data_IF_401619874474
#
_entry.id   IF_401619874474
#
_cell.length_a   1.000
_cell.length_b   1.000
_cell.length_c   1.000
_cell.angle_alpha   90.00
_cell.angle_beta   90.00
_cell.angle_gamma   90.00
#
_symmetry.space_group_name_H-M   'P 1'
#
loop_
_entity.id
_entity.type
_entity.pdbx_description
1 polymer ?
#
# COMPACT_ATOMS: atom_id res chain seq x y z
N UNK A 1 -25.51 17.19 22.28
CA UNK A 1 -27.10 17.27 21.50
C UNK A 1 -26.15 15.68 20.75
N UNK A 2 -26.91 14.43 21.49
CA UNK A 2 -26.27 13.29 21.26
C UNK A 2 -26.78 12.37 20.09
N UNK A 3 -26.16 11.98 19.18
CA UNK A 3 -26.58 11.31 18.02
C UNK A 3 -26.74 10.23 18.21
N UNK A 4 -28.62 9.68 18.33
CA UNK A 4 -28.64 8.94 18.49
C UNK A 4 -28.02 7.42 18.05
N UNK A 5 -27.61 6.67 18.19
CA UNK A 5 -27.33 4.71 18.03
C UNK A 5 -28.59 4.47 17.25
N UNK A 6 -28.93 4.40 16.12
CA UNK A 6 -30.28 3.81 15.21
C UNK A 6 -29.99 2.22 15.62
N UNK A 7 -31.05 1.80 16.61
CA UNK A 7 -31.00 0.59 16.89
C UNK A 7 -32.21 0.11 15.86
N UNK A 8 -31.79 0.25 14.59
CA UNK A 8 -32.43 -0.57 13.47
C UNK A 8 -31.84 -1.96 13.28
N UNK A 9 -31.29 -2.84 14.33
CA UNK A 9 -30.79 -4.20 13.94
C UNK A 9 -31.51 -4.67 14.95
N UNK A 10 -32.24 -6.16 14.07
CA UNK A 10 -33.16 -6.83 14.75
C UNK A 10 -34.84 -6.62 14.30
N UNK A 11 -35.83 -7.48 13.94
CA UNK A 11 -37.28 -7.67 13.58
C UNK A 11 -37.23 -7.15 12.33
N UNK A 12 -37.14 -8.26 11.63
CA UNK A 12 -38.15 -8.48 10.68
C UNK A 12 -39.14 -9.38 11.68
N UNK A 13 -40.16 -8.52 11.93
CA UNK A 13 -40.84 -9.60 12.63
C UNK A 13 -41.62 -10.43 12.21
N UNK A 14 -41.81 -12.15 12.60
CA UNK A 14 -42.43 -13.28 11.73
C UNK A 14 -44.13 -12.98 11.90
N UNK A 15 -44.30 -12.33 10.82
CA UNK A 15 -44.95 -13.13 10.03
C UNK A 15 -45.18 -13.21 8.83
N UNK A 16 -44.47 -12.95 7.97
CA UNK A 16 -44.21 -12.81 6.58
C UNK A 16 -43.50 -14.14 5.88
N UNK A 17 -42.96 -15.33 6.61
CA UNK A 17 -42.53 -16.26 6.65
C UNK A 17 -43.94 -17.50 5.94
N UNK A 18 -44.12 -17.36 4.47
CA UNK A 18 -45.49 -17.92 3.84
C UNK A 18 -45.33 -19.63 4.30
N UNK A 19 -44.55 -20.65 5.54
CA UNK A 19 -44.87 -21.00 6.04
C UNK A 19 -43.21 -22.13 4.82
N UNK A 20 -42.54 -21.24 4.34
CA UNK A 20 -41.33 -21.64 4.06
C UNK A 20 -40.17 -21.46 5.61
N UNK A 21 -39.62 -22.79 5.88
CA UNK A 21 -38.15 -23.00 6.76
C UNK A 21 -37.05 -22.22 6.12
N UNK A 22 -36.53 -20.88 5.80
CA UNK A 22 -35.22 -20.67 5.55
C UNK A 22 -34.50 -20.89 6.69
N UNK A 23 -33.24 -21.83 5.99
CA UNK A 23 -32.31 -22.20 7.37
C UNK A 23 -31.89 -21.06 7.43
N UNK A 24 -31.10 -20.83 8.80
CA UNK A 24 -29.99 -20.35 9.83
C UNK A 24 -28.81 -19.11 8.32
N UNK A 25 -28.37 -20.33 7.64
CA UNK A 25 -27.25 -19.81 6.63
C UNK A 25 -27.89 -19.32 5.72
N UNK A 26 -29.10 -19.63 5.23
CA UNK A 26 -29.51 -18.35 3.92
C UNK A 26 -30.24 -17.40 4.37
N UNK A 27 -30.23 -17.33 5.89
CA UNK A 27 -30.91 -15.75 6.65
C UNK A 27 -29.28 -15.27 6.97
N UNK A 28 -28.08 -15.63 7.11
CA UNK A 28 -27.14 -14.91 7.55
C UNK A 28 -26.39 -14.52 5.78
N UNK A 29 -26.35 -15.14 4.92
CA UNK A 29 -25.95 -14.75 3.83
C UNK A 29 -26.55 -13.53 3.14
N UNK A 30 -28.08 -13.84 3.55
CA UNK A 30 -29.02 -12.35 2.95
C UNK A 30 -28.44 -11.56 3.91
N UNK A 31 -28.23 -11.45 5.08
CA UNK A 31 -28.17 -10.28 5.83
C UNK A 31 -26.91 -9.52 5.71
N UNK A 32 -25.86 -10.79 5.04
CA UNK A 32 -24.77 -10.56 4.86
C UNK A 32 -24.52 -9.07 3.06
N UNK A 33 -25.37 -9.91 2.23
CA UNK A 33 -25.66 -9.30 1.09
C UNK A 33 -25.86 -8.07 1.68
N UNK A 34 -27.43 -7.75 2.12
CA UNK A 34 -27.73 -6.53 2.29
C UNK A 34 -26.73 -5.53 3.03
N UNK A 35 -26.19 -5.78 3.93
CA UNK A 35 -25.23 -4.98 4.38
C UNK A 35 -23.76 -4.12 3.59
N UNK A 36 -24.02 -5.67 2.26
CA UNK A 36 -22.72 -5.14 1.15
C UNK A 36 -23.65 -3.70 0.43
N UNK A 37 -24.53 -4.12 -0.02
CA UNK A 37 -25.52 -3.79 -0.76
C UNK A 37 -25.85 -1.75 -0.09
N UNK A 38 -26.33 -1.74 0.99
CA UNK A 38 -26.26 -0.81 1.96
C UNK A 38 -24.58 0.17 2.23
N UNK A 39 -23.41 -0.65 1.94
CA UNK A 39 -22.05 -0.19 1.84
C UNK A 39 -21.73 0.43 0.55
N UNK A 40 -22.37 -0.30 -0.39
CA UNK A 40 -22.30 0.54 -1.51
C UNK A 40 -23.07 1.85 -1.77
N UNK A 41 -24.29 1.98 -1.15
CA UNK A 41 -25.15 2.98 -1.62
C UNK A 41 -24.83 3.92 -0.54
N UNK A 42 -23.86 4.27 0.70
CA UNK A 42 -23.38 4.74 1.24
C UNK A 42 -22.24 5.33 0.62
N UNK A 43 -21.04 4.50 0.40
CA UNK A 43 -20.15 4.61 -0.30
C UNK A 43 -20.15 5.65 -1.84
N UNK A 44 -21.63 5.12 -2.44
CA UNK A 44 -22.30 6.57 -3.40
C UNK A 44 -22.29 7.48 -3.24
N UNK A 45 -23.34 7.92 -1.88
CA UNK A 45 -24.07 8.82 -1.67
C UNK A 45 -22.75 9.98 -0.86
N UNK A 46 -21.30 9.23 -0.41
CA UNK A 46 -20.51 10.17 -0.32
C UNK A 46 -19.92 10.53 -1.43
N UNK A 47 -19.32 9.72 -2.20
CA UNK A 47 -18.80 10.33 -3.36
C UNK A 47 -19.53 11.52 -4.24
N UNK A 48 -20.80 11.31 -4.03
CA UNK A 48 -21.69 12.27 -4.65
C UNK A 48 -20.98 13.53 -3.93
N UNK A 49 -21.49 13.68 -2.67
CA UNK A 49 -21.05 14.76 -1.57
C UNK A 49 -19.60 15.27 -2.15
N UNK A 50 -18.83 14.25 -1.96
CA UNK A 50 -17.59 15.18 -2.14
C UNK A 50 -17.26 15.72 -3.03
N UNK A 51 -17.76 14.91 -4.36
CA UNK A 51 -17.86 15.97 -5.77
C UNK A 51 -18.33 17.34 -5.50
N UNK A 52 -19.60 16.97 -5.18
CA UNK A 52 -20.20 18.52 -5.43
C UNK A 52 -18.94 19.46 -4.50
N UNK A 53 -18.99 19.03 -2.98
CA UNK A 53 -18.06 20.11 -2.24
C UNK A 53 -16.79 20.94 -3.15
N UNK A 54 -16.05 19.54 -3.92
CA UNK A 54 -14.84 19.78 -5.03
C UNK A 54 -15.65 21.07 -5.65
N UNK A 55 -16.77 20.57 -6.46
CA UNK A 55 -16.97 21.62 -7.29
C UNK A 55 -17.40 23.41 -6.66
N UNK A 56 -17.83 22.78 -5.67
CA UNK A 56 -18.22 24.20 -4.44
C UNK A 56 -17.13 25.25 -4.38
N UNK A 57 -16.05 24.51 -4.00
CA UNK A 57 -15.09 25.23 -3.89
C UNK A 57 -13.47 24.22 -3.19
N UNK A 58 -12.84 24.26 -4.84
CA UNK A 58 -11.74 23.56 -5.15
C UNK A 58 -10.46 23.52 -4.32
N UNK A 59 -10.43 25.19 -3.99
CA UNK A 59 -9.35 25.59 -3.13
C UNK A 59 -9.07 24.79 -1.57
N UNK A 60 -10.48 24.77 -0.67
CA UNK A 60 -10.63 25.17 0.09
C UNK A 60 -10.93 23.42 0.59
N UNK A 61 -11.90 22.77 -0.54
CA UNK A 61 -11.79 21.25 -0.37
C UNK A 61 -10.16 20.69 -0.42
N UNK A 62 -9.28 20.77 -1.49
CA UNK A 62 -7.78 20.53 -1.45
C UNK A 62 -7.48 20.90 -0.16
N UNK A 63 -7.39 21.87 0.52
CA UNK A 63 -6.64 22.26 1.87
C UNK A 63 -7.29 21.76 2.49
N UNK A 64 -8.57 21.44 3.13
CA UNK A 64 -9.11 20.59 4.43
C UNK A 64 -8.52 19.37 3.92
N UNK A 65 -8.65 18.29 2.76
CA UNK A 65 -8.27 16.89 2.42
C UNK A 65 -7.06 16.80 2.44
N UNK A 66 -6.04 18.17 2.18
CA UNK A 66 -4.62 17.71 2.56
C UNK A 66 -4.46 17.94 4.03
N UNK A 67 -5.14 18.56 4.98
CA UNK A 67 -4.76 18.85 6.57
C UNK A 67 -5.43 17.38 6.99
N UNK A 68 -6.56 16.79 6.49
CA UNK A 68 -7.01 15.60 7.04
C UNK A 68 -6.20 14.20 6.61
N UNK A 69 -5.59 14.11 5.59
CA UNK A 69 -4.51 13.39 5.47
C UNK A 69 -3.34 13.63 6.08
N UNK A 70 -2.89 14.90 6.72
CA UNK A 70 -1.20 14.69 7.49
C UNK A 70 -1.50 14.68 8.48
N UNK A 71 -2.73 14.74 9.30
CA UNK A 71 -3.21 14.50 10.43
C UNK A 71 -3.52 13.03 10.56
N UNK A 72 -4.00 12.09 9.57
CA UNK A 72 -3.96 10.81 9.87
C UNK A 72 -2.60 10.29 9.44
N UNK A 73 -1.52 10.41 8.64
CA UNK A 73 -0.35 10.13 8.48
C UNK A 73 -0.12 10.22 10.10
N UNK A 74 0.08 11.24 10.50
CA UNK A 74 0.62 11.69 11.96
C UNK A 74 -0.02 10.81 13.04
N UNK A 75 -1.09 10.45 12.93
CA UNK A 75 -1.78 9.62 13.95
C UNK A 75 -1.41 7.83 13.72
N UNK A 76 -0.75 7.78 12.55
CA UNK A 76 -1.30 6.32 12.22
C UNK A 76 0.09 5.88 11.86
N UNK A 77 1.57 6.35 12.07
CA UNK A 77 2.60 6.22 11.89
C UNK A 77 3.03 4.57 10.88
N UNK A 78 2.18 3.26 12.01
CA UNK A 78 2.93 2.56 11.36
C UNK A 78 1.65 1.78 10.08
N UNK A 79 0.61 2.00 10.12
CA UNK A 79 -0.13 1.76 9.10
C UNK A 79 0.24 2.72 7.76
N UNK A 80 1.17 3.38 7.61
CA UNK A 80 1.64 4.50 6.78
C UNK A 80 2.76 3.79 6.29
N UNK A 81 3.55 3.45 7.15
CA UNK A 81 4.64 1.98 7.15
C UNK A 81 4.32 1.13 6.06
N UNK A 82 2.66 0.31 6.76
CA UNK A 82 2.27 -1.16 6.05
C UNK A 82 1.84 -1.23 4.59
N UNK A 83 1.27 0.04 4.92
CA UNK A 83 0.95 0.60 2.99
C UNK A 83 1.74 0.18 2.36
N UNK A 84 2.73 1.16 2.78
CA UNK A 84 3.66 2.06 1.90
C UNK A 84 4.87 0.22 1.29
N UNK A 85 5.16 -0.62 2.60
CA UNK A 85 5.54 -1.76 2.31
C UNK A 85 4.39 -2.59 0.97
N UNK A 86 3.54 -2.69 1.87
CA UNK A 86 2.39 -3.41 0.23
C UNK A 86 2.46 -2.58 -0.85
N UNK A 87 2.57 -1.66 -1.27
CA UNK A 87 2.62 -1.51 -2.23
C UNK A 87 4.19 -1.34 -2.73
N UNK A 88 5.17 -1.41 -2.67
CA UNK A 88 6.25 -2.01 -2.93
C UNK A 88 6.50 -3.22 -3.12
N UNK A 89 5.98 -4.07 -1.82
CA UNK A 89 5.69 -5.24 -2.98
C UNK A 89 5.30 -5.84 -3.82
N UNK A 90 3.81 -5.09 -4.04
CA UNK A 90 2.89 -5.53 -5.35
C UNK A 90 3.74 -4.99 -6.52
N UNK A 91 4.22 -3.70 -6.69
CA UNK A 91 5.14 -3.34 -7.50
C UNK A 91 5.96 -3.95 -7.74
N UNK A 92 6.89 -4.96 -7.15
CA UNK A 92 7.97 -6.25 -7.36
C UNK A 92 7.05 -7.12 -8.01
N UNK A 93 5.97 -8.24 -7.46
CA UNK A 93 5.86 -9.08 -8.13
C UNK A 93 4.97 -8.65 -9.06
N UNK A 94 5.05 -7.32 -9.53
CA UNK A 94 4.17 -7.01 -10.91
C UNK A 94 5.78 -6.86 -11.68
N UNK A 95 6.96 -7.02 -11.81
CA UNK A 95 8.35 -6.50 -12.00
C UNK A 95 7.86 -4.88 -12.83
N UNK A 96 7.21 -4.34 -11.89
CA UNK A 96 6.91 -3.04 -12.49
C UNK A 96 7.97 -2.22 -12.89
N UNK A 97 8.92 -1.90 -11.84
CA UNK A 97 10.69 -1.34 -12.50
C UNK A 97 11.66 -2.35 -12.68
N UNK A 98 11.29 -3.27 -13.89
CA UNK A 98 12.01 -4.38 -14.35
C UNK A 98 13.14 -3.96 -15.38
N UNK A 99 14.63 -4.31 -14.95
CA UNK A 99 14.92 -4.46 -16.10
C UNK A 99 15.74 -6.37 -16.79
N UNK A 100 15.20 -6.35 -18.03
CA UNK A 100 15.14 -7.93 -18.16
C UNK A 100 16.36 -8.34 -18.41
N UNK A 101 17.56 -7.67 -19.17
CA UNK A 101 18.78 -8.07 -19.43
C UNK A 101 19.72 -8.35 -18.06
N UNK A 102 19.34 -7.53 -16.89
CA UNK A 102 19.72 -7.40 -15.86
C UNK A 102 19.32 -8.67 -14.47
N UNK A 103 17.84 -9.23 -14.84
CA UNK A 103 17.34 -9.84 -13.72
C UNK A 103 17.33 -9.18 -12.48
N UNK A 104 16.95 -7.99 -12.34
CA UNK A 104 16.98 -7.20 -11.50
C UNK A 104 15.70 -5.87 -11.06
N UNK A 105 14.94 -6.47 -10.36
CA UNK A 105 13.93 -5.84 -9.56
C UNK A 105 14.21 -4.14 -8.94
N UNK A 106 13.46 -3.23 -9.65
CA UNK A 106 14.55 -1.78 -8.87
C UNK A 106 13.13 -1.43 -8.13
N UNK A 107 13.46 -0.58 -7.11
CA UNK A 107 12.21 0.09 -6.09
C UNK A 107 11.34 1.30 -6.60
N UNK A 108 11.89 1.83 -7.47
CA UNK A 108 11.26 3.02 -7.93
C UNK A 108 11.87 3.41 -9.33
N UNK A 109 10.66 3.92 -10.49
CA UNK A 109 11.31 3.91 -11.39
C UNK A 109 12.78 5.23 -11.77
N UNK A 110 12.64 6.29 -10.66
CA UNK A 110 13.99 6.71 -10.89
C UNK A 110 15.15 5.92 -10.80
N UNK A 111 14.99 5.13 -9.97
CA UNK A 111 16.26 4.20 -9.65
C UNK A 111 16.34 3.09 -10.54
N UNK A 112 15.24 2.85 -11.76
CA UNK A 112 15.46 1.89 -12.73
C UNK A 112 15.97 3.48 -13.80
N UNK A 113 15.76 4.17 -13.79
CA UNK A 113 16.28 5.33 -14.88
C UNK A 113 17.53 5.86 -14.48
N UNK A 114 18.08 6.10 -13.46
CA UNK A 114 19.52 6.05 -13.08
C UNK A 114 20.51 5.18 -13.48
N UNK A 115 19.59 3.85 -13.66
CA UNK A 115 20.40 2.40 -13.63
C UNK A 115 21.13 2.49 -15.00
N UNK A 116 19.65 2.64 -15.96
CA UNK A 116 19.54 3.12 -17.64
C UNK A 116 20.96 3.77 -18.29
N UNK A 117 20.93 5.29 -17.38
CA UNK A 117 21.92 6.43 -17.67
C UNK A 117 23.21 5.47 -17.25
N UNK A 118 23.40 4.19 -16.89
CA UNK A 118 24.69 4.42 -15.82
C UNK A 118 25.85 3.79 -17.03
N UNK A 119 27.31 4.11 -17.13
CA UNK A 119 28.25 3.44 -18.11
C UNK A 119 28.63 2.15 -17.96
N UNK A 120 27.70 1.57 -16.97
CA UNK A 120 27.93 0.02 -17.07
C UNK A 120 26.94 -0.31 -17.76
N UNK A 121 25.52 -0.06 -17.73
CA UNK A 121 24.48 -0.37 -18.33
C UNK A 121 24.48 -0.39 -20.10
N UNK A 122 25.37 0.87 -20.87
CA UNK A 122 25.64 1.28 -21.61
C UNK A 122 26.52 0.21 -22.37
N UNK A 123 28.14 -0.41 -21.35
CA UNK A 123 29.29 -1.46 -21.71
C UNK A 123 28.41 -2.77 -22.06
N UNK A 124 27.29 -3.01 -21.50
CA UNK A 124 26.80 -4.14 -21.36
C UNK A 124 25.26 -4.52 -22.28
N UNK A 125 24.99 -3.11 -22.88
CA UNK A 125 23.92 -3.26 -23.83
C UNK A 125 24.74 -3.61 -25.16
N UNK A 126 26.21 -2.82 -25.24
CA UNK A 126 27.36 -3.07 -26.05
C UNK A 126 27.88 -4.52 -26.76
N UNK A 127 27.54 -5.54 -25.72
CA UNK A 127 28.73 -7.01 -25.43
C UNK A 127 29.65 -6.34 -24.80
N UNK A 128 30.10 -5.53 -24.14
CA UNK A 128 31.22 -5.15 -24.01
C UNK A 128 31.89 -5.48 -22.61
N UNK A 129 32.63 -6.68 -22.14
CA UNK A 129 32.76 -7.22 -21.12
C UNK A 129 33.12 -5.69 -20.03
N UNK A 130 32.20 -5.76 -18.76
CA UNK A 130 32.70 -5.41 -17.69
C UNK A 130 33.58 -6.14 -16.61
N UNK A 131 34.74 -5.12 -16.18
CA UNK A 131 35.41 -5.76 -15.69
C UNK A 131 34.79 -6.01 -13.88
N UNK A 132 35.31 -7.16 -13.62
CA UNK A 132 34.71 -7.57 -12.02
C UNK A 132 35.25 -6.30 -10.93
N UNK A 133 34.69 -6.53 -10.13
CA UNK A 133 34.82 -5.42 -8.96
C UNK A 133 35.77 -5.99 -8.21
N UNK A 134 37.28 -4.79 -8.27
CA UNK A 134 38.57 -5.33 -7.33
C UNK A 134 38.56 -5.94 -5.92
N UNK A 135 39.76 -6.97 -5.64
CA UNK A 135 38.85 -8.06 -4.73
C UNK A 135 38.67 -6.76 -3.60
N UNK A 136 39.15 -5.35 -3.00
CA UNK A 136 39.05 -4.36 -2.25
C UNK A 136 37.05 -4.35 -2.17
N UNK A 137 36.90 -3.62 -3.21
CA UNK A 137 35.66 -3.58 -3.45
C UNK A 137 34.68 -4.57 -3.17
N UNK A 138 35.11 -5.88 -3.60
CA UNK A 138 34.05 -6.72 -3.01
C UNK A 138 34.09 -7.16 -1.88
N UNK A 139 35.19 -7.19 -0.98
CA UNK A 139 35.49 -7.58 0.60
C UNK A 139 34.63 -6.14 1.32
N UNK A 140 34.74 -5.29 1.09
CA UNK A 140 33.70 -3.90 1.60
C UNK A 140 32.37 -4.42 1.22
N UNK A 141 31.77 -4.82 0.10
CA UNK A 141 30.51 -5.16 -0.47
C UNK A 141 29.92 -6.31 0.28
N UNK A 142 30.88 -7.48 0.85
CA UNK A 142 30.71 -8.67 2.01
C UNK A 142 30.12 -8.22 3.41
N UNK A 143 31.21 -7.05 3.49
CA UNK A 143 31.71 -7.03 4.76
C UNK A 143 30.22 -6.00 5.07
N UNK A 144 29.35 -5.27 4.12
CA UNK A 144 28.79 -3.83 4.49
C UNK A 144 27.19 -5.33 4.69
N UNK A 145 27.15 -6.63 3.82
CA UNK A 145 26.21 -7.56 3.80
C UNK A 145 26.05 -8.48 5.20
N UNK A 146 27.35 -9.05 5.82
CA UNK A 146 27.51 -9.36 6.97
C UNK A 146 27.11 -8.11 8.23
N UNK A 147 27.37 -7.32 7.97
CA UNK A 147 26.64 -6.00 9.18
C UNK A 147 24.87 -5.95 9.33
N UNK A 148 24.81 -5.82 8.10
CA UNK A 148 23.40 -5.79 7.75
C UNK A 148 22.47 -7.44 8.41
N UNK A 149 23.46 -8.51 8.24
CA UNK A 149 22.64 -9.77 8.44
C UNK A 149 22.82 -9.73 9.94
N UNK A 150 24.18 -9.76 10.67
CA UNK A 150 24.00 -9.40 12.16
C UNK A 150 23.41 -8.67 12.61
N UNK A 151 22.73 -7.70 11.99
CA UNK A 151 21.92 -6.69 12.81
C UNK A 151 23.12 -5.58 13.26
N UNK A 152 24.38 -5.54 13.00
CA UNK A 152 25.02 -4.94 14.06
C UNK A 152 25.02 -2.92 13.73
N UNK A 153 24.29 -2.70 12.81
CA UNK A 153 23.69 -1.23 12.54
C UNK A 153 22.23 -1.83 12.46
N UNK A 154 21.66 -1.55 13.74
CA UNK A 154 19.84 -1.70 13.43
C UNK A 154 19.34 -0.46 13.86
N UNK A 155 18.61 0.15 13.06
CA UNK A 155 17.96 1.21 13.69
C UNK A 155 16.77 0.48 14.62
N UNK A 156 16.47 0.79 16.00
CA UNK A 156 15.63 0.49 17.20
C UNK A 156 14.20 0.93 16.54
N UNK A 157 13.86 1.92 16.28
CA UNK A 157 12.63 2.95 15.58
C UNK A 157 12.04 1.87 14.58
N UNK A 158 12.56 1.34 13.56
CA UNK A 158 12.34 1.37 12.24
C UNK A 158 12.69 -0.41 12.14
N UNK A 159 13.17 -1.09 13.02
CA UNK A 159 13.36 -2.49 13.27
C UNK A 159 14.23 -2.96 11.80
N UNK A 160 15.39 -2.62 11.40
CA UNK A 160 16.25 -2.20 9.70
C UNK A 160 17.50 -2.13 10.11
N UNK A 161 18.17 -3.15 9.91
CA UNK A 161 19.47 -3.32 9.98
C UNK A 161 20.29 -2.54 8.25
N UNK A 162 21.44 -1.96 8.70
CA UNK A 162 21.69 -1.55 7.33
C UNK A 162 23.49 -2.15 7.44
N UNK A 163 24.55 -2.09 6.53
CA UNK A 163 25.20 -1.95 6.20
C UNK A 163 26.35 -0.89 5.95
N UNK A 164 27.42 -0.23 7.23
CA UNK A 164 27.76 0.71 7.83
C UNK A 164 29.03 0.29 7.45
N UNK A 165 30.37 0.93 6.52
CA UNK A 165 31.39 0.60 6.83
C UNK A 165 32.25 1.57 7.72
#
# INVERSE_FOLDING_TARGET
>A
MHRGSSQFSSRLKEPIRSGLEISSDILAINTALRRERDHKVDLAKSRKHHAKQRTADPIRYAKRVNADKAAWVQKNPQKVLDIAARARRKDKDSNRFFYKDYNKPFTFQSALDSHLETEKHAKRVAGIPVAPLSTYAQNRKNKRQEAKESGKFRCTTYNKSFGRD
#
